data_IF_595372399597
#
_entry.id   IF_595372399597
#
_cell.length_a   1.000
_cell.length_b   1.000
_cell.length_c   1.000
_cell.angle_alpha   90.00
_cell.angle_beta   90.00
_cell.angle_gamma   90.00
#
_symmetry.space_group_name_H-M   'P 1'
#
loop_
_entity.id
_entity.type
_entity.pdbx_description
1 polymer ?
#
# COMPACT_ATOMS: atom_id res chain seq x y z
N UNK A 1 -15.14 9.44 -12.94
CA UNK A 1 -13.52 8.94 -12.97
C UNK A 1 -13.63 7.81 -12.83
N UNK A 2 -11.93 7.28 -13.27
CA UNK A 2 -11.76 5.75 -13.03
C UNK A 2 -10.91 5.74 -11.98
N UNK A 3 -11.19 4.93 -10.47
CA UNK A 3 -10.08 5.15 -9.30
C UNK A 3 -10.14 3.84 -8.92
N UNK A 4 -8.87 3.99 -8.80
CA UNK A 4 -8.08 2.50 -8.39
C UNK A 4 -7.73 2.83 -6.73
N UNK A 5 -8.34 1.73 -6.06
CA UNK A 5 -8.31 1.97 -4.64
C UNK A 5 -7.21 0.70 -4.35
N UNK A 6 -5.76 0.98 -3.72
CA UNK A 6 -4.82 0.21 -3.76
C UNK A 6 -4.83 -0.04 -2.21
N UNK A 7 -4.73 -1.92 -1.94
CA UNK A 7 -4.40 -1.68 -0.95
C UNK A 7 -3.43 -3.66 -1.02
N UNK A 8 -2.66 -4.15 -0.14
CA UNK A 8 -2.37 -5.13 -0.21
C UNK A 8 -3.32 -6.03 0.63
N UNK A 9 -3.11 -7.09 0.18
CA UNK A 9 -4.06 -8.55 0.33
C UNK A 9 -3.02 -9.86 1.00
N UNK A 10 -2.95 -10.21 2.34
CA UNK A 10 -2.29 -11.63 2.85
C UNK A 10 -3.48 -12.48 2.24
N UNK A 11 -3.16 -13.41 1.57
CA UNK A 11 -3.53 -14.38 1.17
C UNK A 11 -4.69 -14.89 2.43
N UNK A 12 -6.00 -15.19 2.15
CA UNK A 12 -7.28 -16.11 2.79
C UNK A 12 -7.35 -15.43 4.14
N UNK A 13 -6.59 -14.44 3.99
CA UNK A 13 -6.59 -13.38 5.64
C UNK A 13 -8.00 -12.17 4.85
N UNK A 14 -9.13 -11.79 5.92
CA UNK A 14 -10.28 -11.20 5.95
C UNK A 14 -10.43 -10.48 7.64
N UNK A 15 -10.04 -8.68 7.43
CA UNK A 15 -10.58 -8.55 8.53
C UNK A 15 -11.06 -6.56 7.97
N UNK A 16 -10.59 -5.98 8.57
CA UNK A 16 -11.31 -4.61 8.83
C UNK A 16 -10.89 -3.94 7.82
N UNK A 17 -9.88 -4.19 6.94
CA UNK A 17 -9.14 -3.18 6.27
C UNK A 17 -9.67 -4.02 4.81
N UNK A 18 -9.81 -5.19 4.34
CA UNK A 18 -10.78 -5.22 2.98
C UNK A 18 -12.10 -4.55 3.60
N UNK A 19 -12.44 -5.00 4.55
CA UNK A 19 -13.72 -4.12 4.45
C UNK A 19 -14.11 -2.86 3.93
N UNK A 20 -13.05 -2.06 5.44
CA UNK A 20 -13.33 -0.39 4.66
C UNK A 20 -12.85 -0.32 3.13
N UNK A 21 -11.82 -1.03 2.07
CA UNK A 21 -11.31 -0.84 0.84
C UNK A 21 -13.19 -0.87 -0.04
N UNK A 22 -13.68 -1.90 0.12
CA UNK A 22 -14.61 -3.10 -0.53
C UNK A 22 -15.61 -2.10 0.08
N UNK A 23 -15.65 -1.02 0.82
CA UNK A 23 -17.15 -0.14 1.32
C UNK A 23 -16.66 1.39 0.56
N UNK A 24 -15.70 1.47 0.40
CA UNK A 24 -14.83 2.96 -0.17
C UNK A 24 -15.79 2.67 -1.54
N UNK A 25 -14.97 1.24 -2.32
CA UNK A 25 -15.12 0.81 -3.53
C UNK A 25 -16.97 1.14 -4.30
N UNK A 26 -17.40 0.77 -3.14
CA UNK A 26 -18.94 0.73 -3.39
C UNK A 26 -19.66 2.25 -3.13
N UNK A 27 -18.95 2.98 -2.41
CA UNK A 27 -19.18 4.24 -2.10
C UNK A 27 -19.02 5.20 -3.28
N UNK A 28 -17.83 4.92 -4.13
CA UNK A 28 -17.31 5.66 -5.26
C UNK A 28 -18.21 5.60 -6.21
N UNK A 29 -18.89 4.00 -6.60
CA UNK A 29 -19.28 3.59 -7.58
C UNK A 29 -20.85 4.04 -7.09
N UNK A 30 -21.51 4.32 -6.26
CA UNK A 30 -22.77 5.03 -5.82
C UNK A 30 -22.87 6.22 -6.26
N UNK A 31 -21.54 7.04 -6.15
CA UNK A 31 -21.43 8.36 -6.84
C UNK A 31 -21.12 8.74 -7.69
N UNK A 32 -21.32 7.51 -8.41
CA UNK A 32 -21.18 7.90 -9.98
C UNK A 32 -19.79 7.67 -10.38
N UNK A 33 -18.73 7.40 -10.04
CA UNK A 33 -17.33 6.75 -10.25
C UNK A 33 -17.26 5.33 -10.75
N UNK A 34 -16.19 5.12 -11.24
CA UNK A 34 -15.87 3.76 -11.74
C UNK A 34 -14.97 3.46 -11.25
N UNK A 35 -15.34 2.36 -9.88
CA UNK A 35 -14.07 2.47 -8.52
C UNK A 35 -13.69 0.70 -8.54
N UNK A 36 -12.30 0.54 -8.61
CA UNK A 36 -11.89 -1.12 -8.19
C UNK A 36 -11.03 -1.23 -6.93
N UNK A 37 -10.82 -2.42 -6.44
CA UNK A 37 -10.11 -2.61 -5.63
C UNK A 37 -8.25 -3.00 -6.86
N UNK A 38 -7.51 -2.46 -6.34
CA UNK A 38 -6.40 -3.04 -6.97
C UNK A 38 -5.39 -3.40 -5.80
N UNK A 39 -5.18 -5.00 -5.98
CA UNK A 39 -4.97 -5.87 -4.78
C UNK A 39 -3.68 -6.70 -4.96
N UNK A 40 -2.15 -5.84 -3.77
CA UNK A 40 -1.08 -6.78 -4.26
C UNK A 40 -0.97 -7.78 -3.21
N UNK A 41 -0.31 -9.09 -3.61
CA UNK A 41 0.03 -10.13 -2.77
C UNK A 41 0.94 -9.91 -1.62
N UNK A 42 0.67 -9.44 -0.30
CA UNK A 42 1.61 -9.94 0.34
C UNK A 42 2.55 -10.24 1.49
N UNK A 43 3.55 -10.83 1.90
CA UNK A 43 3.90 -11.30 2.98
C UNK A 43 5.15 -10.43 3.74
N UNK A 44 5.32 -10.61 5.33
CA UNK A 44 6.60 -8.99 5.26
C UNK A 44 7.19 -10.21 6.05
N UNK A 45 7.65 -11.56 5.85
CA UNK A 45 8.57 -12.23 6.41
C UNK A 45 9.05 -13.20 5.45
N UNK A 46 10.09 -14.37 5.49
CA UNK A 46 11.53 -13.10 6.21
C UNK A 46 11.43 -11.72 5.51
N UNK A 47 12.45 -10.96 5.97
CA UNK A 47 12.78 -9.47 5.76
C UNK A 47 13.37 -9.41 4.62
N UNK A 48 13.60 -10.61 3.62
CA UNK A 48 14.07 -11.01 2.37
C UNK A 48 13.11 -10.48 1.51
N UNK A 49 12.01 -10.75 1.55
CA UNK A 49 10.48 -11.20 0.91
C UNK A 49 9.85 -9.92 1.24
N UNK A 50 9.90 -9.20 2.17
CA UNK A 50 9.59 -7.86 2.57
C UNK A 50 9.93 -7.21 1.55
N UNK A 51 11.71 -6.76 0.94
CA UNK A 51 12.00 -6.21 0.27
C UNK A 51 11.91 -6.34 -0.93
N UNK A 52 11.88 -7.73 -1.34
CA UNK A 52 10.95 -8.34 -2.98
C UNK A 52 9.58 -7.48 -2.68
N UNK A 53 8.79 -7.35 -2.07
CA UNK A 53 7.47 -6.92 -2.41
C UNK A 53 7.23 -5.78 -2.30
N UNK A 54 8.48 -4.84 -1.67
CA UNK A 54 8.34 -3.54 -1.38
C UNK A 54 8.92 -3.07 -3.11
N UNK A 55 9.91 -3.64 -3.22
CA UNK A 55 10.35 -3.71 -5.31
C UNK A 55 9.07 -3.93 -5.88
N UNK A 56 8.78 -5.16 -5.88
CA UNK A 56 7.25 -5.26 -7.12
C UNK A 56 6.52 -4.14 -6.37
N UNK A 57 6.22 -3.83 -5.74
CA UNK A 57 4.62 -2.62 -5.57
C UNK A 57 5.46 -1.34 -6.20
N UNK A 58 6.85 -1.10 -5.92
CA UNK A 58 7.29 0.45 -6.80
C UNK A 58 7.09 0.10 -8.32
N UNK A 59 7.52 -1.40 -8.77
CA UNK A 59 7.03 -1.66 -10.30
C UNK A 59 5.73 -1.67 -10.95
N UNK A 60 4.74 -1.36 -10.14
CA UNK A 60 3.80 -1.32 -10.71
C UNK A 60 3.25 0.00 -11.33
N UNK A 61 2.78 0.15 -12.36
CA UNK A 61 2.07 1.80 -13.12
C UNK A 61 0.81 1.36 -13.16
N UNK A 62 -0.09 2.04 -12.61
CA UNK A 62 -1.03 1.83 -12.50
C UNK A 62 -2.29 3.05 -13.34
N UNK A 63 -1.40 3.75 -14.13
CA UNK A 63 -1.39 4.71 -14.99
C UNK A 63 -3.14 4.43 -15.62
N UNK A 64 -2.84 3.33 -16.41
CA UNK A 64 -3.85 3.03 -17.29
C UNK A 64 -4.20 1.55 -17.36
N UNK A 65 -5.11 0.53 -18.31
CA UNK A 65 -5.37 -0.43 -18.50
C UNK A 65 -5.93 -0.48 -19.79
N UNK A 66 -5.59 -1.69 -20.41
CA UNK A 66 -5.48 -1.46 -21.52
C UNK A 66 -6.35 -0.37 -22.49
N UNK A 67 -5.21 0.76 -22.42
CA UNK A 67 -5.55 1.77 -22.98
C UNK A 67 -6.29 2.76 -22.33
N UNK A 68 -7.33 2.22 -21.46
CA UNK A 68 -8.22 3.22 -20.31
C UNK A 68 -7.46 4.08 -19.33
N UNK A 69 -7.39 5.10 -19.59
CA UNK A 69 -6.59 5.52 -18.29
C UNK A 69 -7.20 5.47 -16.96
N UNK A 70 -6.56 5.37 -15.76
CA UNK A 70 -6.88 5.43 -14.49
C UNK A 70 -6.71 7.12 -13.96
N UNK A 71 -8.02 7.91 -13.83
CA UNK A 71 -7.96 9.15 -13.08
C UNK A 71 -7.30 9.12 -11.88
N UNK A 72 -7.09 8.22 -10.93
CA UNK A 72 -6.88 8.63 -9.64
C UNK A 72 -6.42 7.12 -9.26
N UNK A 73 -5.44 7.45 -8.13
CA UNK A 73 -4.95 6.37 -7.33
C UNK A 73 -5.73 6.43 -5.96
N UNK A 74 -5.76 5.62 -5.03
CA UNK A 74 -6.17 5.89 -3.59
C UNK A 74 -5.89 4.85 -3.09
N UNK A 75 -4.10 5.09 -2.34
CA UNK A 75 -3.43 4.15 -1.43
C UNK A 75 -4.09 4.00 -0.25
N UNK A 76 -4.17 2.69 0.43
CA UNK A 76 -5.17 2.77 1.94
C UNK A 76 -3.91 2.07 2.46
N UNK A 77 -2.92 0.72 2.20
CA UNK A 77 -2.26 -0.07 2.51
C UNK A 77 -0.66 0.06 2.23
N UNK A 78 -0.29 0.20 2.86
CA UNK A 78 1.29 -0.52 2.67
C UNK A 78 1.86 -1.82 2.62
N UNK A 79 2.69 -2.19 1.09
CA UNK A 79 3.46 -1.03 0.57
C UNK A 79 2.67 -0.90 -0.79
N UNK A 80 1.24 -1.37 -1.02
CA UNK A 80 0.80 -1.19 -2.62
C UNK A 80 0.51 0.34 -2.83
N UNK A 81 0.49 1.63 -1.65
CA UNK A 81 0.68 2.78 -2.09
C UNK A 81 1.89 3.17 -2.48
N UNK A 82 3.01 2.29 -2.98
CA UNK A 82 4.06 2.38 -3.21
C UNK A 82 4.15 2.12 -5.11
N UNK A 83 3.11 1.73 -5.91
CA UNK A 83 3.00 1.62 -7.11
C UNK A 83 2.40 3.16 -7.41
N UNK A 84 3.33 2.85 -8.95
CA UNK A 84 3.33 4.25 -9.52
C UNK A 84 1.65 4.43 -10.17
N UNK A 85 1.52 5.63 -9.87
CA UNK A 85 0.48 7.11 -10.34
C UNK A 85 0.52 8.18 -10.62
N UNK A 86 0.33 8.90 -11.65
CA UNK A 86 0.36 10.53 -11.55
C UNK A 86 -0.73 11.39 -10.09
N UNK A 87 -0.95 11.30 -10.10
CA UNK A 87 -2.59 11.09 -9.27
C UNK A 87 -2.74 10.47 -7.95
N UNK A 88 -2.07 10.45 -6.94
CA UNK A 88 -3.02 9.62 -5.52
C UNK A 88 -3.01 10.70 -4.74
N UNK A 89 -3.90 9.79 -3.85
CA UNK A 89 -4.27 10.33 -2.34
C UNK A 89 -4.08 9.20 -1.90
N UNK A 90 -3.40 9.58 -0.40
CA UNK A 90 -3.43 8.95 0.16
C UNK A 90 -4.17 8.83 1.59
N UNK A 91 -4.91 7.63 1.69
CA UNK A 91 -6.41 7.17 2.95
C UNK A 91 -5.41 6.03 3.83
N UNK A 92 -4.40 6.53 4.42
CA UNK A 92 -3.49 5.60 5.59
C UNK A 92 -4.63 5.10 7.02
N UNK A 93 -4.89 4.16 6.77
CA UNK A 93 -5.15 3.47 8.29
C UNK A 93 -4.45 3.75 9.24
N UNK A 94 -3.04 2.70 8.74
CA UNK A 94 -2.09 2.99 9.23
C UNK A 94 -0.87 2.26 8.68
N UNK A 95 0.67 2.59 8.99
CA UNK A 95 1.45 2.31 8.32
C UNK A 95 2.28 1.12 8.76
N UNK A 96 2.84 0.70 8.31
CA UNK A 96 3.73 -0.88 7.93
C UNK A 96 4.33 -0.88 9.84
N UNK A 97 3.29 -1.19 11.02
CA UNK A 97 3.56 -1.15 12.08
C UNK A 97 5.22 -1.57 12.96
N UNK A 98 5.32 -2.81 12.42
CA UNK A 98 6.91 -3.16 12.77
C UNK A 98 7.90 -2.31 12.48
N UNK A 99 7.95 -1.37 11.41
CA UNK A 99 8.67 -0.42 11.10
C UNK A 99 8.61 0.68 12.30
N UNK A 100 7.36 1.23 12.92
CA UNK A 100 6.75 2.01 13.37
C UNK A 100 6.59 1.96 14.66
N UNK A 101 5.18 1.80 15.26
CA UNK A 101 4.75 1.31 16.53
C UNK A 101 4.93 0.47 17.40
N UNK A 102 5.23 -0.47 16.89
CA UNK A 102 5.55 -1.92 17.22
C UNK A 102 7.20 -1.96 17.39
N UNK A 103 7.93 -1.61 16.54
CA UNK A 103 9.34 -0.71 16.98
C UNK A 103 10.00 -0.42 17.83
N UNK A 104 8.72 0.98 17.74
CA UNK A 104 9.29 1.72 19.03
C UNK A 104 8.49 0.59 20.69
N UNK A 105 7.83 -0.05 20.55
CA UNK A 105 7.65 -0.90 21.86
C UNK A 105 8.12 -1.75 22.54
N UNK A 106 8.83 -2.66 21.07
CA UNK A 106 10.22 -3.71 21.49
C UNK A 106 8.91 -4.68 20.87
N UNK A 107 8.26 -4.78 20.65
CA UNK A 107 7.05 -6.03 19.83
C UNK A 107 6.98 -6.41 18.25
N UNK A 108 7.87 -5.43 17.54
CA UNK A 108 8.01 -5.94 16.37
C UNK A 108 9.24 -6.94 15.80
N UNK A 109 8.42 -7.95 15.02
CA UNK A 109 9.24 -9.35 14.51
C UNK A 109 10.61 -8.68 13.75
N UNK A 110 10.23 -7.83 12.93
CA UNK A 110 11.61 -7.10 12.32
C UNK A 110 12.35 -6.87 13.00
N UNK A 111 12.46 -6.64 14.27
CA UNK A 111 13.56 -6.30 14.97
C UNK A 111 14.61 -7.53 15.73
N UNK A 112 14.03 -8.96 15.05
CA UNK A 112 14.42 -10.32 15.21
C UNK A 112 15.41 -10.62 13.78
N UNK A 113 14.92 -10.17 12.84
CA UNK A 113 15.43 -10.14 11.43
C UNK A 113 16.54 -9.60 11.61
N UNK A 114 18.00 -10.71 10.92
CA UNK A 114 19.17 -9.87 10.62
C UNK A 114 19.47 -8.55 10.17
N UNK A 115 18.34 -8.33 9.06
CA UNK A 115 18.53 -7.12 7.98
C UNK A 115 17.37 -5.85 9.17
N UNK A 116 16.79 -6.18 10.01
CA UNK A 116 16.02 -5.76 10.53
C UNK A 116 15.88 -3.91 10.65
N UNK A 117 17.34 -3.26 10.75
CA UNK A 117 17.58 -2.05 11.08
C UNK A 117 17.20 -1.51 9.60
N UNK A 118 18.21 -1.80 8.44
CA UNK A 118 18.20 -1.94 7.30
C UNK A 118 16.77 -1.88 6.71
N UNK A 119 15.97 -2.76 6.83
CA UNK A 119 14.28 -2.96 6.51
C UNK A 119 13.83 -1.70 6.86
N UNK A 120 14.04 -1.18 8.11
CA UNK A 120 12.94 -0.08 8.82
C UNK A 120 13.41 1.12 8.48
N UNK A 121 14.54 1.33 7.72
CA UNK A 121 15.21 2.66 7.17
C UNK A 121 14.87 2.40 5.84
N UNK A 122 14.65 1.08 5.14
CA UNK A 122 13.87 1.36 3.89
C UNK A 122 12.53 1.84 3.84
N UNK A 123 11.83 1.19 4.91
CA UNK A 123 10.53 1.31 4.88
C UNK A 123 9.96 3.21 5.08
N UNK A 124 10.58 3.46 6.14
CA UNK A 124 11.33 5.17 5.96
C UNK A 124 11.07 5.81 5.03
N UNK A 125 12.01 5.88 4.30
CA UNK A 125 12.85 5.86 3.17
C UNK A 125 11.48 6.05 1.91
N UNK A 126 10.92 5.32 1.84
CA UNK A 126 10.39 4.80 0.80
C UNK A 126 8.93 5.45 1.05
N UNK A 127 8.07 5.27 2.34
CA UNK A 127 7.21 6.65 2.92
C UNK A 127 7.40 7.59 2.32
N UNK A 128 8.56 8.24 3.04
CA UNK A 128 9.04 9.83 2.71
C UNK A 128 8.75 10.31 1.46
N UNK A 129 9.31 9.06 0.36
CA UNK A 129 9.47 9.35 -0.92
C UNK A 129 7.94 9.57 -1.73
N UNK A 130 7.70 8.34 -1.02
CA UNK A 130 5.51 8.48 -1.77
C UNK A 130 5.11 9.66 -1.18
N UNK A 131 4.85 9.75 0.10
CA UNK A 131 3.88 11.46 0.75
C UNK A 131 4.61 12.43 -0.11
N UNK A 132 5.67 12.51 0.07
CA UNK A 132 6.55 14.11 -0.49
C UNK A 132 6.28 14.32 -1.65
N UNK A 133 6.25 12.82 -2.45
CA UNK A 133 6.06 13.09 -4.31
C UNK A 133 4.53 13.67 -4.58
N UNK A 134 3.96 13.06 -3.65
CA UNK A 134 2.35 13.42 -3.85
C UNK A 134 2.07 14.91 -3.50
N UNK A 135 1.30 15.85 -4.79
CA UNK A 135 1.00 17.43 -4.79
C UNK A 135 -0.09 17.48 -3.83
N UNK A 136 -1.16 16.46 -3.37
CA UNK A 136 -1.71 16.90 -2.39
C UNK A 136 -1.93 16.25 -0.81
#
# INVERSE_FOLDING_TARGET
>A
MRIGVLRTQVPFVSGGAERHAANLVSALNAYGHEATEITLPFKWYPGEVLADHILAARMHDLSEFEGVPVDMAIGLKFPAWLAHHPNKLYWILHQHRAAYDLWESGDADLMHDPDGDALRQLIHAEDRAAFTASPH
#
